data_IF_252444168030
#
_entry.id   IF_252444168030
#
_cell.length_a   1.000
_cell.length_b   1.000
_cell.length_c   1.000
_cell.angle_alpha   90.00
_cell.angle_beta   90.00
_cell.angle_gamma   90.00
#
_symmetry.space_group_name_H-M   'P 1'
#
loop_
_entity.id
_entity.type
_entity.pdbx_description
1 polymer ?
#
# COMPACT_ATOMS: atom_id res chain seq x y z
N UNK A 1 13.01 -29.65 32.73
CA UNK A 1 12.23 -29.51 33.38
C UNK A 1 11.52 -27.91 33.63
N UNK A 2 12.39 -27.41 34.86
CA UNK A 2 12.19 -26.00 35.05
C UNK A 2 12.34 -24.79 33.93
N UNK A 3 13.08 -24.93 33.45
CA UNK A 3 13.29 -23.98 31.85
C UNK A 3 11.45 -23.74 31.30
N UNK A 4 10.78 -25.36 30.64
CA UNK A 4 9.89 -25.12 29.83
C UNK A 4 8.59 -24.68 31.16
N UNK A 5 8.92 -24.80 32.48
CA UNK A 5 7.87 -24.26 33.22
C UNK A 5 7.49 -22.59 33.27
N UNK A 6 8.98 -22.34 33.14
CA UNK A 6 9.37 -20.56 33.17
C UNK A 6 8.88 -20.35 31.58
N UNK A 7 9.25 -20.81 31.04
CA UNK A 7 8.53 -20.17 29.51
C UNK A 7 7.34 -20.09 29.70
N UNK A 8 6.54 -21.32 29.73
CA UNK A 8 5.08 -21.38 29.77
C UNK A 8 4.33 -20.50 30.86
N UNK A 9 4.73 -19.56 32.08
CA UNK A 9 4.64 -18.63 32.80
C UNK A 9 5.53 -17.31 32.81
N UNK A 10 5.70 -16.71 31.86
CA UNK A 10 6.63 -15.47 31.56
C UNK A 10 5.99 -14.83 32.10
N UNK A 11 4.76 -14.62 32.22
CA UNK A 11 4.16 -13.27 33.04
C UNK A 11 4.12 -13.29 34.53
N UNK A 12 4.82 -14.54 34.95
CA UNK A 12 5.07 -14.62 36.91
C UNK A 12 6.39 -15.20 36.78
N UNK A 13 7.66 -14.33 36.46
CA UNK A 13 8.78 -14.60 36.18
C UNK A 13 9.49 -14.19 37.93
N UNK A 14 8.97 -13.21 38.22
CA UNK A 14 9.50 -12.52 39.69
C UNK A 14 9.01 -13.95 40.86
N UNK A 15 8.14 -14.45 40.85
CA UNK A 15 7.89 -15.52 41.59
C UNK A 15 9.02 -16.95 41.23
N UNK A 16 9.90 -16.72 40.56
CA UNK A 16 10.58 -18.09 39.93
C UNK A 16 12.66 -17.11 40.51
N UNK A 17 12.49 -16.10 40.85
CA UNK A 17 13.73 -15.15 40.86
C UNK A 17 14.47 -15.79 42.02
N UNK A 18 13.95 -16.49 42.81
CA UNK A 18 14.82 -17.39 44.35
C UNK A 18 15.16 -18.51 43.55
N UNK A 19 14.74 -19.08 42.89
CA UNK A 19 15.02 -20.38 42.25
C UNK A 19 16.32 -20.59 42.09
N UNK A 20 16.68 -21.79 42.61
CA UNK A 20 18.46 -21.90 42.05
C UNK A 20 18.76 -22.37 40.57
N UNK A 21 17.92 -22.78 39.86
CA UNK A 21 18.12 -22.86 38.58
C UNK A 21 17.85 -21.33 37.28
N UNK A 22 17.23 -20.50 38.13
CA UNK A 22 16.97 -19.26 37.84
C UNK A 22 17.60 -18.71 36.63
N UNK A 23 18.95 -18.20 37.15
CA UNK A 23 20.22 -17.68 36.85
C UNK A 23 20.35 -18.71 35.00
N UNK A 24 20.56 -20.28 35.02
CA UNK A 24 20.71 -21.01 34.33
C UNK A 24 19.34 -21.39 33.30
N UNK A 25 18.14 -21.06 33.53
CA UNK A 25 17.10 -20.88 33.06
C UNK A 25 17.23 -19.85 31.84
N UNK A 26 17.27 -18.46 32.23
CA UNK A 26 17.73 -17.67 31.95
C UNK A 26 18.69 -17.23 30.74
N UNK A 27 19.88 -17.91 31.03
CA UNK A 27 20.64 -17.51 30.12
C UNK A 27 20.39 -18.68 28.61
N UNK A 28 19.44 -19.91 29.51
CA UNK A 28 19.17 -20.71 28.06
C UNK A 28 18.46 -19.91 27.03
N UNK A 29 17.20 -19.32 27.63
CA UNK A 29 16.18 -18.45 26.78
C UNK A 29 16.79 -17.28 26.48
N UNK A 30 17.78 -16.63 26.90
CA UNK A 30 17.96 -15.56 26.21
C UNK A 30 19.12 -15.93 24.69
N UNK A 31 19.70 -17.24 25.13
CA UNK A 31 20.19 -18.30 23.47
C UNK A 31 18.96 -18.34 22.80
N UNK A 32 18.14 -17.91 22.62
CA UNK A 32 16.98 -18.41 21.05
C UNK A 32 17.18 -17.06 20.66
N UNK A 33 17.12 -17.45 19.50
CA UNK A 33 17.03 -16.11 18.62
C UNK A 33 15.75 -15.85 18.25
N UNK A 34 14.94 -14.79 19.20
CA UNK A 34 13.35 -14.74 18.92
C UNK A 34 13.23 -13.13 18.29
N UNK A 35 12.53 -13.46 16.87
CA UNK A 35 11.83 -14.53 16.41
C UNK A 35 12.48 -15.64 15.79
N UNK A 36 12.34 -16.91 14.87
CA UNK A 36 13.14 -17.77 14.66
C UNK A 36 13.78 -17.16 13.28
N UNK A 37 14.91 -17.47 13.07
CA UNK A 37 15.50 -17.02 11.53
C UNK A 37 15.55 -15.42 11.15
N UNK A 38 16.00 -14.42 12.29
CA UNK A 38 15.84 -13.26 11.94
C UNK A 38 16.83 -13.26 11.18
N UNK A 39 18.06 -14.02 10.88
CA UNK A 39 19.33 -13.40 10.11
C UNK A 39 18.83 -14.03 8.80
N UNK A 40 17.94 -14.53 8.19
CA UNK A 40 16.92 -14.85 6.94
C UNK A 40 16.00 -13.73 6.78
N UNK A 41 15.73 -13.00 7.84
CA UNK A 41 14.94 -11.87 6.73
C UNK A 41 15.56 -10.74 6.56
N UNK A 42 15.23 -11.03 5.32
CA UNK A 42 15.79 -9.86 4.07
C UNK A 42 15.41 -8.65 4.52
N UNK A 43 16.34 -7.44 4.46
CA UNK A 43 16.25 -6.20 5.16
C UNK A 43 15.28 -5.15 3.96
N UNK A 44 14.30 -5.32 4.25
CA UNK A 44 12.99 -4.50 3.34
C UNK A 44 13.62 -3.39 3.52
N UNK A 45 13.93 -2.56 2.00
CA UNK A 45 14.52 -1.46 1.74
C UNK A 45 13.69 -0.12 2.87
N UNK A 46 14.14 0.74 3.31
CA UNK A 46 13.40 1.86 3.95
C UNK A 46 12.71 2.70 3.06
N UNK A 47 11.66 2.80 2.55
CA UNK A 47 11.20 3.60 1.65
C UNK A 47 10.51 5.41 2.00
N UNK A 48 11.03 6.11 2.03
CA UNK A 48 10.81 7.70 2.04
C UNK A 48 9.68 7.99 1.08
N UNK A 49 9.10 8.63 1.63
CA UNK A 49 7.84 9.13 0.97
C UNK A 49 8.37 10.16 -0.10
N UNK A 50 7.89 9.93 -1.10
CA UNK A 50 7.98 11.78 -1.77
C UNK A 50 6.87 13.31 -1.64
N UNK A 51 5.63 12.66 -0.79
CA UNK A 51 4.76 13.11 -0.73
C UNK A 51 4.35 13.07 0.58
N UNK A 52 3.67 13.57 1.24
CA UNK A 52 2.50 13.68 2.73
C UNK A 52 1.19 13.72 2.33
N UNK A 53 0.17 13.45 3.22
CA UNK A 53 -1.34 13.86 2.91
C UNK A 53 -1.24 13.77 4.18
N UNK A 54 -1.92 14.73 4.90
CA UNK A 54 -3.07 15.28 5.98
C UNK A 54 -4.30 15.74 5.58
N UNK A 55 -5.15 14.92 6.34
CA UNK A 55 -6.57 15.61 6.38
C UNK A 55 -7.03 15.69 7.68
N UNK A 56 -7.41 17.15 7.75
CA UNK A 56 -7.83 17.72 8.69
C UNK A 56 -9.08 17.70 8.54
N UNK A 57 -9.80 19.31 8.58
CA UNK A 57 -10.82 19.96 7.90
C UNK A 57 -11.02 20.06 6.31
N UNK A 58 -9.62 20.33 5.68
CA UNK A 58 -8.75 21.06 4.38
C UNK A 58 -7.79 19.65 4.43
N UNK A 59 -7.81 19.34 3.03
CA UNK A 59 -7.08 18.59 2.27
C UNK A 59 -5.15 19.10 2.06
N UNK A 60 -4.20 18.53 2.79
CA UNK A 60 -3.13 19.09 2.99
C UNK A 60 -2.12 18.52 1.56
N UNK A 61 -1.59 18.92 1.20
CA UNK A 61 -0.75 18.33 -0.08
C UNK A 61 0.66 18.54 0.36
N UNK A 62 1.81 17.60 0.66
CA UNK A 62 3.26 18.57 1.39
C UNK A 62 4.05 17.78 0.34
N UNK A 63 5.08 18.48 -0.20
CA UNK A 63 5.91 17.69 -0.69
C UNK A 63 7.69 17.32 -0.29
N UNK A 64 8.19 16.12 -0.20
CA UNK A 64 9.48 16.21 0.28
C UNK A 64 10.28 16.92 0.29
N UNK A 65 10.49 18.17 0.63
CA UNK A 65 11.59 19.42 -0.15
C UNK A 65 13.11 18.59 0.53
N UNK A 66 13.77 17.47 1.26
CA UNK A 66 14.74 16.80 1.15
C UNK A 66 15.19 16.48 -0.27
N UNK A 67 14.17 15.68 -0.62
CA UNK A 67 14.63 15.23 -1.95
C UNK A 67 14.60 15.76 -3.57
N UNK A 68 13.67 17.13 -2.55
CA UNK A 68 13.58 18.10 -4.24
C UNK A 68 13.72 19.47 -3.67
N UNK A 69 14.81 19.83 -3.69
CA UNK A 69 15.60 21.10 -3.02
C UNK A 69 14.71 21.94 -4.03
N UNK A 70 14.90 23.44 -3.93
CA UNK A 70 15.24 24.98 -4.03
C UNK A 70 16.61 25.32 -4.63
N UNK A 71 16.86 24.89 -6.06
CA UNK A 71 18.25 25.14 -6.15
C UNK A 71 18.34 26.86 -6.69
N UNK A 72 18.95 27.31 -6.58
CA UNK A 72 18.97 29.06 -6.47
C UNK A 72 20.72 28.86 -7.42
N UNK A 73 20.45 29.04 -8.46
CA UNK A 73 21.85 29.53 -9.57
C UNK A 73 22.24 30.93 -8.78
N UNK A 74 23.34 31.60 -8.41
CA UNK A 74 23.94 32.28 -8.24
C UNK A 74 25.02 32.89 -8.75
N UNK A 75 24.94 33.88 -9.09
CA UNK A 75 26.28 34.56 -10.40
C UNK A 75 27.56 35.07 -9.27
N UNK A 76 28.18 34.69 -8.65
CA UNK A 76 29.14 35.92 -7.12
C UNK A 76 30.00 36.11 -8.36
N UNK A 77 30.18 36.23 -9.31
CA UNK A 77 31.65 37.01 -9.88
C UNK A 77 31.27 37.68 -11.45
N UNK A 78 30.03 37.98 -11.12
CA UNK A 78 29.60 39.16 -12.47
C UNK A 78 30.57 39.36 -13.63
N UNK A 79 30.37 37.95 -14.08
CA UNK A 79 31.31 37.23 -15.05
C UNK A 79 31.53 37.91 -15.98
N UNK A 80 32.61 38.61 -16.90
CA UNK A 80 33.16 39.13 -18.32
C UNK A 80 33.03 38.24 -18.93
N UNK A 81 33.49 36.51 -18.76
CA UNK A 81 33.71 35.92 -19.75
C UNK A 81 32.70 35.41 -20.39
N UNK A 82 32.46 35.40 -21.56
CA UNK A 82 31.15 34.58 -22.47
C UNK A 82 31.54 33.44 -22.02
N UNK A 83 32.27 32.05 -21.55
CA UNK A 83 31.85 30.87 -21.76
C UNK A 83 31.29 30.94 -20.34
N UNK A 84 31.68 31.93 -19.17
CA UNK A 84 31.49 31.69 -18.32
C UNK A 84 29.51 32.13 -18.02
N UNK A 85 29.13 32.66 -18.89
CA UNK A 85 27.76 33.21 -19.31
C UNK A 85 27.35 32.24 -19.79
N UNK A 86 27.86 31.75 -20.42
CA UNK A 86 27.07 30.21 -21.56
C UNK A 86 26.66 29.41 -20.20
N UNK A 87 27.47 28.86 -19.34
CA UNK A 87 27.20 27.99 -18.50
C UNK A 87 26.44 28.30 -17.40
N UNK A 88 26.81 29.73 -16.50
CA UNK A 88 25.55 30.22 -16.07
C UNK A 88 23.79 29.87 -16.68
N UNK A 89 23.86 30.02 -17.96
CA UNK A 89 22.50 30.34 -18.76
C UNK A 89 22.55 28.39 -18.70
N UNK A 90 23.06 27.93 -19.06
CA UNK A 90 23.19 26.53 -19.11
C UNK A 90 22.28 25.49 -17.96
N UNK A 91 23.40 26.02 -16.54
CA UNK A 91 22.57 26.17 -15.10
C UNK A 91 21.44 26.05 -14.65
N UNK A 92 21.22 27.43 -15.14
CA UNK A 92 19.26 28.50 -15.39
C UNK A 92 18.40 27.43 -15.57
N UNK A 93 19.14 27.21 -16.74
CA UNK A 93 17.93 26.03 -17.70
C UNK A 93 17.45 24.89 -17.34
N UNK A 94 18.87 24.21 -16.60
CA UNK A 94 18.27 23.04 -15.70
C UNK A 94 17.55 23.44 -14.91
N UNK A 95 17.81 24.21 -13.98
CA UNK A 95 16.96 24.41 -13.15
C UNK A 95 15.82 24.79 -12.59
N UNK A 96 15.36 25.34 -13.90
CA UNK A 96 13.92 26.12 -14.53
C UNK A 96 13.53 24.07 -14.73
N UNK A 97 13.97 23.51 -15.76
CA UNK A 97 13.64 21.90 -15.71
C UNK A 97 13.10 21.85 -14.54
N UNK A 98 14.16 21.32 -13.68
CA UNK A 98 13.74 20.64 -12.34
C UNK A 98 12.54 21.41 -11.89
N UNK A 99 12.28 22.85 -11.65
CA UNK A 99 11.21 23.28 -11.03
C UNK A 99 10.04 22.70 -11.20
N UNK A 100 9.76 22.93 -13.46
CA UNK A 100 9.02 22.55 -13.85
C UNK A 100 8.50 21.13 -13.31
N UNK A 101 9.76 19.67 -13.62
CA UNK A 101 9.15 18.88 -12.72
C UNK A 101 8.61 18.83 -11.80
N UNK A 102 8.79 18.93 -10.42
CA UNK A 102 8.90 19.42 -9.23
C UNK A 102 6.95 20.11 -9.35
N UNK A 103 6.73 21.10 -10.25
CA UNK A 103 5.40 21.61 -10.50
C UNK A 103 4.46 20.56 -10.99
N UNK A 104 5.06 20.02 -12.26
CA UNK A 104 4.14 18.72 -12.34
C UNK A 104 3.78 17.67 -12.27
N UNK A 105 4.91 17.47 -11.22
CA UNK A 105 4.74 16.32 -10.51
C UNK A 105 3.71 16.41 -9.05
N UNK A 106 3.99 17.16 -8.26
CA UNK A 106 2.82 18.36 -7.62
C UNK A 106 1.17 18.32 -8.08
N UNK A 107 0.77 19.29 -8.98
CA UNK A 107 0.18 18.92 -9.74
C UNK A 107 -0.77 17.57 -9.97
N UNK A 108 -0.03 16.56 -10.40
CA UNK A 108 -0.31 15.21 -10.49
C UNK A 108 -0.91 14.77 -9.64
N UNK A 109 0.15 15.14 -8.21
CA UNK A 109 -0.42 14.38 -6.90
C UNK A 109 -1.80 15.05 -6.56
N UNK A 110 -2.14 16.16 -6.21
CA UNK A 110 -2.94 16.88 -6.31
C UNK A 110 -4.49 16.69 -7.08
N UNK A 111 -4.36 16.23 -8.35
CA UNK A 111 -5.22 15.58 -9.22
C UNK A 111 -5.92 14.23 -8.66
N UNK A 112 -4.67 13.65 -8.06
CA UNK A 112 -4.81 11.99 -8.13
C UNK A 112 -5.62 12.20 -6.73
N UNK A 113 -5.51 13.03 -5.66
CA UNK A 113 -6.05 13.03 -4.26
C UNK A 113 -7.39 13.13 -4.03
N UNK A 114 -7.81 14.55 -5.38
CA UNK A 114 -8.75 15.37 -5.12
C UNK A 114 -9.62 14.02 -5.78
N UNK A 115 -9.49 13.19 -6.40
CA UNK A 115 -10.04 11.93 -7.36
C UNK A 115 -10.07 11.04 -6.61
N UNK A 116 -9.50 11.01 -5.49
CA UNK A 116 -9.47 10.10 -4.40
C UNK A 116 -9.51 10.24 -3.42
N UNK A 117 -10.53 11.15 -2.81
CA UNK A 117 -10.54 12.39 -1.46
C UNK A 117 -11.36 10.74 -0.17
N UNK A 118 -12.18 9.97 -1.06
CA UNK A 118 -12.66 9.21 -0.20
C UNK A 118 -11.73 7.87 0.29
N UNK A 119 -10.86 7.86 -0.77
CA UNK A 119 -9.23 6.97 -0.18
C UNK A 119 -9.18 7.42 1.37
N UNK A 120 -8.58 8.39 1.27
CA UNK A 120 -7.60 9.37 2.20
C UNK A 120 -8.83 9.33 3.73
N UNK A 121 -9.79 9.57 3.54
CA UNK A 121 -10.94 9.29 4.50
C UNK A 121 -11.20 8.43 4.77
N UNK A 122 -10.93 7.20 4.37
CA UNK A 122 -10.92 5.47 5.18
C UNK A 122 -11.84 4.86 4.10
N UNK A 123 -12.36 4.99 3.08
CA UNK A 123 -13.01 4.60 1.98
C UNK A 123 -12.14 3.41 1.49
N UNK A 124 -12.56 3.19 -0.61
CA UNK A 124 -12.31 2.50 -1.17
C UNK A 124 -11.79 3.19 -2.52
N UNK A 125 -10.71 2.75 -3.22
CA UNK A 125 -10.00 3.58 -4.31
C UNK A 125 -11.63 3.63 -5.12
N UNK A 126 -11.68 4.97 -5.46
CA UNK A 126 -12.54 5.10 -6.95
C UNK A 126 -11.36 4.65 -8.46
N UNK A 127 -12.12 3.97 -9.47
CA UNK A 127 -11.79 4.05 -10.61
C UNK A 127 -11.11 5.39 -11.00
N UNK A 128 -9.50 5.52 -11.81
CA UNK A 128 -9.12 6.49 -11.97
C UNK A 128 -8.11 5.67 -12.96
N UNK A 129 -7.95 5.90 -14.11
CA UNK A 129 -6.92 5.52 -15.39
C UNK A 129 -6.01 6.63 -15.15
N UNK A 130 -4.69 5.86 -15.93
CA UNK A 130 -3.64 6.99 -16.03
C UNK A 130 -4.35 7.97 -17.32
N UNK A 131 -4.36 7.29 -18.40
CA UNK A 131 -5.19 8.06 -19.44
C UNK A 131 -6.10 9.05 -18.97
N UNK A 132 -7.03 8.89 -17.86
CA UNK A 132 -7.93 10.20 -17.43
C UNK A 132 -6.97 11.73 -17.07
N UNK A 133 -6.22 11.40 -16.01
CA UNK A 133 -5.18 11.93 -15.50
C UNK A 133 -4.40 13.25 -16.79
N UNK A 134 -3.87 12.05 -18.06
CA UNK A 134 -3.09 12.33 -19.22
C UNK A 134 -3.54 13.56 -19.78
N UNK A 135 -5.24 12.89 -20.05
CA UNK A 135 -6.01 13.85 -21.13
C UNK A 135 -6.20 15.02 -20.08
N UNK A 136 -6.11 15.62 -18.96
CA UNK A 136 -6.18 16.30 -17.88
C UNK A 136 -5.10 17.30 -18.00
N UNK A 137 -4.26 17.05 -17.84
CA UNK A 137 -3.09 17.27 -17.67
C UNK A 137 -2.14 17.98 -19.65
N UNK A 138 -2.44 17.24 -19.76
CA UNK A 138 -2.18 17.30 -21.67
C UNK A 138 -0.60 16.48 -21.90
N UNK A 139 -0.69 15.38 -21.29
CA UNK A 139 1.31 14.67 -21.58
C UNK A 139 0.26 13.29 -22.08
N UNK A 140 1.40 12.62 -22.39
CA UNK A 140 1.12 10.89 -22.75
C UNK A 140 1.10 10.44 -21.50
N UNK A 141 0.17 9.35 -21.73
CA UNK A 141 0.13 8.31 -20.68
C UNK A 141 1.28 7.71 -20.36
N UNK A 142 2.10 7.35 -21.45
CA UNK A 142 3.51 6.65 -21.39
C UNK A 142 4.51 8.02 -19.78
N UNK A 143 4.26 9.24 -19.99
CA UNK A 143 4.52 9.85 -19.28
C UNK A 143 3.92 9.89 -18.03
N UNK A 144 3.26 9.77 -17.56
CA UNK A 144 2.55 9.55 -16.56
C UNK A 144 3.09 8.56 -16.11
N UNK A 145 2.71 7.46 -16.62
CA UNK A 145 3.30 6.08 -15.78
C UNK A 145 4.58 6.32 -15.69
N UNK A 146 5.68 7.00 -16.23
CA UNK A 146 7.01 7.29 -15.49
C UNK A 146 6.99 8.13 -14.81
N UNK A 147 6.23 9.17 -14.32
CA UNK A 147 6.03 10.01 -13.75
C UNK A 147 5.83 9.48 -11.99
N UNK A 148 4.86 8.59 -12.02
CA UNK A 148 3.92 8.11 -10.75
C UNK A 148 5.27 6.65 -10.67
N UNK A 149 5.80 6.28 -11.15
CA UNK A 149 6.96 5.11 -10.75
C UNK A 149 7.29 5.31 -10.00
N UNK A 150 7.86 4.61 -9.12
CA UNK A 150 8.79 4.31 -7.54
C UNK A 150 8.68 6.10 -6.72
N UNK A 151 7.51 6.45 -6.87
CA UNK A 151 7.01 7.73 -6.10
C UNK A 151 6.18 7.33 -4.91
N UNK A 152 6.00 7.85 -3.60
CA UNK A 152 5.12 7.74 -2.83
C UNK A 152 4.79 8.36 -2.15
N UNK A 153 3.15 8.14 -1.38
CA UNK A 153 2.78 9.02 -0.73
C UNK A 153 2.28 8.00 0.63
N UNK A 154 2.77 9.32 1.49
CA UNK A 154 2.60 8.88 3.54
C UNK A 154 1.15 9.54 3.63
N UNK A 155 0.17 8.81 4.15
CA UNK A 155 -0.78 9.30 4.72
C UNK A 155 -1.41 8.86 5.75
N UNK A 156 -2.50 9.23 6.59
CA UNK A 156 -2.91 8.52 7.80
C UNK A 156 -3.10 7.23 7.93
N UNK A 157 -3.37 6.26 6.61
CA UNK A 157 -3.69 4.83 6.14
C UNK A 157 -2.24 4.14 5.97
N UNK A 158 -1.15 4.62 6.49
CA UNK A 158 0.16 4.41 5.66
C UNK A 158 0.94 4.42 4.70
N UNK A 159 1.79 3.85 4.24
CA UNK A 159 2.78 4.30 3.02
C UNK A 159 2.38 3.83 1.54
N UNK A 160 1.70 4.41 0.41
CA UNK A 160 1.43 3.64 -0.50
C UNK A 160 2.17 4.35 -1.77
N UNK A 161 2.22 3.48 -2.72
CA UNK A 161 3.05 4.10 -4.40
C UNK A 161 1.60 4.88 -4.87
N UNK A 162 2.37 5.58 -5.57
CA UNK A 162 1.27 6.64 -6.76
C UNK A 162 0.80 5.69 -7.36
N UNK A 163 1.43 4.32 -8.01
CA UNK A 163 1.02 3.71 -9.33
C UNK A 163 -0.75 2.93 -8.62
N UNK A 164 -0.76 2.85 -7.55
CA UNK A 164 -1.96 1.89 -7.03
C UNK A 164 -3.09 2.84 -6.66
N UNK A 165 -2.63 3.76 -7.20
CA UNK A 165 -4.26 4.52 -6.91
C UNK A 165 -4.81 4.69 -8.24
N UNK A 166 -4.17 4.17 -9.46
CA UNK A 166 -4.32 3.88 -10.97
C UNK A 166 -4.94 2.50 -10.99
N UNK A 167 -6.55 2.65 -10.87
CA UNK A 167 -7.03 1.35 -10.67
C UNK A 167 -7.51 1.01 -12.20
N UNK A 168 -7.79 -0.12 -12.19
CA UNK A 168 -8.41 -0.83 -13.85
C UNK A 168 -9.86 -0.45 -13.25
N UNK A 169 -11.17 -0.03 -14.22
CA UNK A 169 -12.36 0.15 -14.03
C UNK A 169 -12.52 -1.71 -13.90
N UNK A 170 -13.33 -2.03 -13.82
CA UNK A 170 -14.14 -3.04 -13.78
C UNK A 170 -15.43 -2.92 -14.73
N UNK A 171 -15.97 -1.55 -14.55
CA UNK A 171 -17.30 -0.47 -15.05
C UNK A 171 -17.02 1.02 -14.55
N UNK A 172 -17.74 1.73 -15.09
CA UNK A 172 -17.25 3.07 -15.09
C UNK A 172 -17.18 3.83 -13.83
N UNK A 173 -17.61 3.27 -12.54
CA UNK A 173 -17.75 3.82 -11.28
C UNK A 173 -17.32 2.76 -10.28
N UNK A 174 -17.13 1.27 -10.72
CA UNK A 174 -16.70 0.44 -9.79
C UNK A 174 -15.07 0.09 -9.77
N UNK A 175 -14.56 0.01 -8.97
CA UNK A 175 -13.49 -0.38 -8.69
C UNK A 175 -12.67 -1.93 -8.45
N UNK A 176 -11.57 -2.74 -8.94
CA UNK A 176 -11.31 -3.61 -9.00
C UNK A 176 -10.87 -4.47 -6.72
N UNK A 177 -11.19 -3.35 -6.20
CA UNK A 177 -11.04 -3.35 -5.03
C UNK A 177 -12.10 -3.17 -3.85
N UNK A 178 -13.02 -2.85 -4.30
CA UNK A 178 -14.73 -3.08 -3.71
C UNK A 178 -15.19 -4.20 -4.18
N UNK A 179 -14.85 -4.39 -5.14
CA UNK A 179 -15.52 -5.91 -5.97
C UNK A 179 -14.72 -6.77 -4.98
N UNK A 180 -13.28 -7.03 -4.45
CA UNK A 180 -12.48 -8.22 -3.64
C UNK A 180 -12.98 -7.71 -2.15
N UNK A 181 -13.39 -6.79 -1.54
CA UNK A 181 -14.00 -6.67 -0.44
C UNK A 181 -15.52 -6.91 -0.21
N UNK A 182 -16.14 -6.70 -1.48
CA UNK A 182 -17.50 -7.10 -1.30
C UNK A 182 -17.32 -8.90 -1.60
N UNK A 183 -16.79 -9.38 -2.42
CA UNK A 183 -16.40 -10.75 -2.10
C UNK A 183 -15.80 -10.99 -0.90
N UNK A 184 -15.02 -10.42 -0.14
CA UNK A 184 -14.87 -10.83 1.19
C UNK A 184 -16.06 -11.01 2.75
N UNK A 185 -16.87 -9.87 1.87
CA UNK A 185 -18.06 -9.61 3.07
C UNK A 185 -19.00 -11.11 3.06
N UNK A 186 -19.14 -11.29 1.32
CA UNK A 186 -20.28 -12.02 1.23
C UNK A 186 -19.34 -13.41 1.66
N UNK A 187 -17.81 -14.14 1.61
CA UNK A 187 -17.46 -14.92 1.93
C UNK A 187 -17.69 -15.04 3.63
N UNK A 188 -17.52 -13.93 4.06
CA UNK A 188 -17.34 -13.87 5.97
C UNK A 188 -18.44 -14.22 6.35
N UNK A 189 -19.83 -14.12 5.86
CA UNK A 189 -21.24 -13.67 5.58
C UNK A 189 -21.99 -15.19 5.25
N UNK A 190 -21.37 -16.13 4.76
CA UNK A 190 -21.52 -17.32 3.82
C UNK A 190 -22.12 -18.70 4.75
N UNK A 191 -23.15 -19.44 4.46
CA UNK A 191 -23.96 -20.28 5.07
C UNK A 191 -22.49 -21.34 4.80
N UNK A 192 -22.24 -22.19 6.36
CA UNK A 192 -21.03 -22.60 6.45
C UNK A 192 -21.08 -24.37 5.64
N UNK A 193 -23.22 -25.12 5.42
CA UNK A 193 -23.26 -25.96 4.93
C UNK A 193 -23.22 -25.98 3.37
N UNK A 194 -23.47 -24.60 2.92
CA UNK A 194 -23.62 -24.70 1.50
C UNK A 194 -22.76 -23.11 0.90
N UNK A 195 -21.38 -23.45 1.56
CA UNK A 195 -20.44 -22.37 0.75
C UNK A 195 -20.95 -21.57 -0.71
N UNK A 196 -21.20 -20.40 -0.90
CA UNK A 196 -21.32 -19.76 -2.06
C UNK A 196 -20.66 -20.37 -3.14
N UNK A 197 -20.82 -20.77 -4.55
CA UNK A 197 -20.03 -20.75 -5.54
C UNK A 197 -19.63 -20.13 -6.13
N UNK A 198 -18.40 -19.89 -7.02
CA UNK A 198 -18.06 -18.73 -7.82
C UNK A 198 -19.13 -18.06 -8.81
N UNK A 199 -20.26 -18.64 -9.38
CA UNK A 199 -21.26 -18.59 -9.99
C UNK A 199 -22.31 -17.59 -9.06
N UNK A 200 -22.37 -18.24 -8.20
CA UNK A 200 -23.18 -17.15 -6.65
C UNK A 200 -22.80 -16.09 -6.79
N UNK A 201 -21.45 -16.10 -6.86
CA UNK A 201 -20.59 -14.75 -6.24
C UNK A 201 -21.12 -14.14 -7.15
N UNK A 202 -20.80 -14.14 -8.91
CA UNK A 202 -20.90 -13.21 -10.01
C UNK A 202 -22.12 -12.86 -9.86
N UNK A 203 -23.32 -13.74 -9.91
CA UNK A 203 -24.82 -13.30 -9.65
C UNK A 203 -25.35 -12.34 -8.86
N UNK A 204 -24.80 -12.45 -7.30
CA UNK A 204 -24.94 -11.28 -6.22
C UNK A 204 -23.78 -9.91 -6.76
N UNK A 205 -22.61 -10.24 -7.00
CA UNK A 205 -21.80 -8.98 -7.53
C UNK A 205 -22.88 -8.39 -8.59
N UNK A 206 -23.07 -8.69 -9.64
CA UNK A 206 -24.06 -8.25 -10.95
C UNK A 206 -24.87 -7.63 -10.75
N UNK A 207 -25.65 -8.48 -9.28
CA UNK A 207 -27.12 -7.36 -8.51
C UNK A 207 -26.97 -6.99 -8.09
N UNK A 208 -25.52 -6.47 -7.50
CA UNK A 208 -25.25 -5.01 -6.56
C UNK A 208 -25.01 -3.90 -7.05
N UNK A 209 -23.76 -4.61 -7.83
CA UNK A 209 -23.63 -3.34 -8.66
C UNK A 209 -23.90 -3.39 -10.23
N UNK A 210 -24.71 -4.24 -10.88
CA UNK A 210 -25.48 -3.50 -12.03
C UNK A 210 -24.07 -3.93 -13.38
N UNK A 211 -23.41 -4.68 -13.11
CA UNK A 211 -21.95 -4.83 -13.90
C UNK A 211 -22.70 -6.11 -14.31
N UNK A 212 -21.79 -6.39 -15.87
CA UNK A 212 -21.90 -8.38 -16.29
C UNK A 212 -20.00 -8.27 -15.83
N UNK A 213 -20.24 -9.67 -15.03
CA UNK A 213 -19.20 -10.10 -14.58
C UNK A 213 -18.72 -11.59 -15.06
N UNK A 214 -17.79 -12.03 -15.21
CA UNK A 214 -17.56 -13.65 -15.69
C UNK A 214 -16.46 -13.96 -14.54
N UNK A 215 -17.44 -15.79 -14.64
CA UNK A 215 -16.68 -16.16 -13.58
C UNK A 215 -15.56 -16.74 -13.13
N UNK A 216 -14.86 -16.87 -14.35
CA UNK A 216 -12.90 -16.47 -14.68
C UNK A 216 -12.45 -14.94 -13.69
N UNK A 217 -13.31 -14.17 -13.74
CA UNK A 217 -12.80 -12.75 -12.98
C UNK A 217 -13.22 -13.35 -11.43
N UNK A 218 -14.16 -13.30 -11.04
CA UNK A 218 -14.47 -14.14 -9.22
C UNK A 218 -13.14 -15.09 -9.02
N UNK A 219 -13.09 -15.52 -10.16
CA UNK A 219 -11.89 -17.10 -9.78
C UNK A 219 -10.73 -16.31 -9.30
N UNK A 220 -10.49 -15.27 -10.66
CA UNK A 220 -9.11 -14.75 -9.93
C UNK A 220 -8.99 -13.84 -8.85
N UNK A 221 -9.85 -13.03 -8.55
CA UNK A 221 -10.28 -12.27 -7.25
C UNK A 221 -10.34 -12.89 -6.24
N UNK A 222 -10.57 -13.81 -5.97
CA UNK A 222 -11.02 -15.28 -5.17
C UNK A 222 -9.38 -15.47 -4.49
N UNK A 223 -8.60 -15.94 -5.66
CA UNK A 223 -7.01 -16.11 -5.54
C UNK A 223 -6.21 -15.37 -5.13
N UNK A 224 -6.69 -13.91 -5.69
CA UNK A 224 -5.56 -12.68 -4.95
C UNK A 224 -5.99 -12.58 -3.52
N UNK A 225 -7.02 -12.93 -2.67
CA UNK A 225 -7.45 -12.47 -1.35
C UNK A 225 -6.71 -13.99 -0.84
N UNK A 226 -6.36 -15.00 -1.46
CA UNK A 226 -5.77 -16.45 -1.01
C UNK A 226 -7.34 -17.47 -0.15
N UNK A 227 -8.39 -16.87 -0.72
CA UNK A 227 -9.46 -17.61 -0.23
C UNK A 227 -9.62 -18.72 -1.15
N UNK A 228 -9.75 -20.03 -0.65
CA UNK A 228 -9.84 -21.56 -1.18
C UNK A 228 -11.52 -21.27 -1.54
N UNK A 229 -11.24 -22.88 -3.02
CA UNK A 229 -12.03 -22.57 -3.63
C UNK A 229 -13.88 -23.27 -2.94
N UNK A 230 -14.94 -22.81 -3.35
CA UNK A 230 -16.36 -23.47 -2.93
C UNK A 230 -16.68 -24.95 -2.19
N UNK A 231 -15.53 -25.35 -2.92
CA UNK A 231 -15.62 -27.17 -1.97
C UNK A 231 -14.49 -27.33 -0.99
N UNK A 232 -13.23 -26.67 -1.39
CA UNK A 232 -12.25 -26.56 -0.71
C UNK A 232 -12.43 -25.99 1.20
N UNK A 233 -13.55 -25.09 0.87
CA UNK A 233 -14.25 -23.84 1.78
C UNK A 233 -15.10 -24.80 2.51
N UNK A 234 -16.37 -25.89 2.11
CA UNK A 234 -16.96 -26.78 2.44
C UNK A 234 -15.94 -27.86 3.80
N UNK A 235 -15.11 -28.01 2.84
CA UNK A 235 -14.21 -29.27 3.85
C UNK A 235 -13.75 -28.22 5.05
N UNK A 236 -13.16 -27.34 4.64
CA UNK A 236 -12.36 -26.52 6.38
C UNK A 236 -13.58 -25.96 7.28
N UNK A 237 -14.92 -25.52 7.03
CA UNK A 237 -15.89 -25.51 7.95
C UNK A 237 -16.32 -26.86 8.32
N UNK A 238 -16.21 -28.13 7.73
CA UNK A 238 -16.46 -29.56 8.25
C UNK A 238 -15.61 -29.62 9.18
N UNK A 239 -14.08 -29.30 9.24
CA UNK A 239 -13.27 -29.28 10.18
C UNK A 239 -12.89 -28.61 11.28
N UNK A 240 -13.31 -27.21 10.75
CA UNK A 240 -13.65 -26.75 12.31
C UNK A 240 -14.83 -26.74 12.93
N UNK A 241 -15.86 -27.44 12.13
CA UNK A 241 -17.11 -27.21 13.44
C UNK A 241 -16.63 -28.74 13.99
N UNK A 242 -15.99 -29.46 13.82
CA UNK A 242 -14.98 -30.65 14.23
C UNK A 242 -14.69 -30.49 15.56
N UNK A 243 -13.68 -29.20 15.75
CA UNK A 243 -12.96 -28.51 16.59
C UNK A 243 -13.46 -28.07 17.62
N UNK A 244 -14.95 -27.56 17.78
CA UNK A 244 -15.57 -26.43 18.43
C UNK A 244 -16.56 -27.63 19.14
N UNK A 245 -16.65 -29.07 18.87
CA UNK A 245 -17.10 -30.37 19.46
C UNK A 245 -16.53 -31.14 20.23
#
# INVERSE_FOLDING_TARGET
VFTKKLINNLSSVEKYATHHLFQEATALIKSFNNPPAVEYLEEEPYIIPDFFIEIDDDIHVKMNNNYYPDIVVKDPFSTKSDELKSKLKEARDITNLLQLRKSTLYNLVLMIVERQIGFFVGHELKPLTMSDIANEVGFEESTISRAVANKYIQCDRGLFSLRSFFTNAVSKDLSSSEVKNFISDLIENEPHEKPLTDQNLVDLVTQRYKIKMVRRTITKYRKLLDIPSSKDRKRLYILKGVSDS
#
